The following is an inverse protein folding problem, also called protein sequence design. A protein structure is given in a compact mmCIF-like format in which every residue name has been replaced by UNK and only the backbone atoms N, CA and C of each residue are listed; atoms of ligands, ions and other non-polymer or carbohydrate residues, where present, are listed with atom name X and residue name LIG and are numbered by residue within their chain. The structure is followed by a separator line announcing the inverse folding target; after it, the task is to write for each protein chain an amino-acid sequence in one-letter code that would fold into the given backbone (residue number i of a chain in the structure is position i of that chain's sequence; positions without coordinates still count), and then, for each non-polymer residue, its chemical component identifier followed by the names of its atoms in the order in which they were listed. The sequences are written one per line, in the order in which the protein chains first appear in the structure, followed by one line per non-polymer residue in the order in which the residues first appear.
data_IF_410246778764
#
_entry.id   IF_410246778764
#
_cell.length_a   1.000
_cell.length_b   1.000
_cell.length_c   1.000
_cell.angle_alpha   90.00
_cell.angle_beta   90.00
_cell.angle_gamma   90.00
#
_symmetry.space_group_name_H-M   'P 1'
#
loop_
_entity.id
_entity.type
_entity.pdbx_description
1 polymer ?
#
# COMPACT_ATOMS: atom_id res chain seq x y z
N UNK A 1 17.84 26.59 58.38
CA UNK A 1 18.82 26.68 57.20
C UNK A 1 19.55 25.40 57.13
N UNK A 2 20.31 25.56 55.84
CA UNK A 2 21.23 24.41 55.13
C UNK A 2 20.28 23.24 54.68
N UNK A 3 19.29 23.77 53.28
CA UNK A 3 19.80 22.98 52.28
C UNK A 3 21.11 23.30 51.61
N UNK A 4 22.01 22.45 51.30
CA UNK A 4 22.99 22.23 50.59
C UNK A 4 23.87 21.17 50.33
N UNK A 5 24.62 20.94 49.23
CA UNK A 5 25.20 19.43 49.74
C UNK A 5 24.87 18.46 49.86
N UNK A 6 24.20 17.89 48.20
CA UNK A 6 24.45 16.23 48.13
C UNK A 6 23.92 16.25 46.47
N UNK A 7 24.85 17.15 45.63
CA UNK A 7 24.37 17.39 43.97
C UNK A 7 25.71 17.28 43.56
N UNK A 8 26.70 16.17 43.55
CA UNK A 8 27.35 16.26 42.71
C UNK A 8 28.18 14.54 42.50
N UNK A 9 27.50 13.69 42.37
CA UNK A 9 28.23 12.58 42.17
C UNK A 9 28.10 12.35 40.49
N UNK A 10 29.34 11.95 39.38
CA UNK A 10 28.95 11.36 38.73
C UNK A 10 28.22 11.77 37.18
N UNK A 11 28.79 12.69 36.75
CA UNK A 11 28.91 13.40 35.69
C UNK A 11 29.84 12.17 34.67
N UNK A 12 29.56 10.94 34.14
CA UNK A 12 30.75 10.72 33.29
C UNK A 12 31.21 11.06 32.35
N UNK A 13 32.40 12.32 32.09
CA UNK A 13 32.56 13.39 31.22
C UNK A 13 33.59 12.16 30.67
N UNK A 14 33.78 11.35 30.47
CA UNK A 14 34.20 10.45 29.61
C UNK A 14 34.26 8.66 29.08
N UNK A 15 32.82 9.12 29.00
CA UNK A 15 32.03 7.74 28.13
C UNK A 15 32.31 7.82 26.72
N UNK A 16 33.08 6.78 26.45
CA UNK A 16 33.30 6.93 24.38
C UNK A 16 32.87 7.13 23.74
N UNK A 17 32.91 7.63 22.87
CA UNK A 17 32.34 8.49 21.51
C UNK A 17 31.84 6.66 20.66
N UNK A 18 31.35 5.92 20.64
CA UNK A 18 30.48 4.35 20.18
C UNK A 18 29.98 3.79 21.07
N UNK A 19 29.25 4.67 21.81
CA UNK A 19 28.44 3.67 22.84
C UNK A 19 27.37 3.07 22.08
N UNK A 20 26.39 3.68 21.26
CA UNK A 20 25.63 3.34 20.68
C UNK A 20 25.95 2.43 19.67
N UNK A 21 27.18 2.46 18.76
CA UNK A 21 27.85 1.21 18.27
C UNK A 21 28.13 0.20 19.03
N UNK A 22 28.53 0.33 20.27
CA UNK A 22 28.72 -0.77 21.19
C UNK A 22 27.56 -1.55 21.44
N UNK A 23 26.23 -1.05 22.04
CA UNK A 23 25.52 -1.74 22.00
C UNK A 23 24.45 -2.26 21.14
N UNK A 24 24.80 -2.01 19.77
CA UNK A 24 24.27 -2.56 18.77
C UNK A 24 25.49 -3.97 18.82
N UNK A 25 26.17 -3.83 18.88
CA UNK A 25 27.42 -4.77 18.74
C UNK A 25 26.99 -5.94 19.83
N UNK A 26 25.84 -5.69 20.66
CA UNK A 26 25.33 -6.36 22.17
C UNK A 26 26.97 -6.21 22.70
N UNK A 27 27.86 -5.35 22.97
CA UNK A 27 28.62 -5.53 24.26
C UNK A 27 28.13 -4.72 25.60
N UNK A 28 28.11 -3.52 25.06
CA UNK A 28 27.45 -2.48 26.19
C UNK A 28 25.64 -2.61 26.45
N UNK A 29 25.53 -2.62 27.42
CA UNK A 29 24.27 -2.25 27.89
C UNK A 29 23.76 -1.25 28.29
N UNK A 30 22.19 -1.20 27.63
CA UNK A 30 21.43 0.08 27.61
C UNK A 30 21.83 1.29 29.26
N UNK A 31 21.87 2.09 29.35
CA UNK A 31 21.61 3.05 30.71
C UNK A 31 19.83 3.75 30.96
N UNK A 32 19.45 4.03 32.02
CA UNK A 32 20.25 3.63 32.80
C UNK A 32 20.35 2.03 33.61
N UNK A 33 20.62 2.02 34.67
CA UNK A 33 21.24 0.51 35.00
C UNK A 33 19.48 0.35 35.74
N UNK A 34 19.51 -1.34 35.65
CA UNK A 34 19.58 -2.34 35.40
C UNK A 34 20.57 -2.21 33.83
N UNK A 35 19.77 -2.01 33.23
CA UNK A 35 19.86 -1.90 31.41
C UNK A 35 19.80 -3.35 31.11
N UNK A 36 19.69 -2.93 29.90
CA UNK A 36 19.96 -4.76 28.80
C UNK A 36 20.50 -4.39 27.37
N UNK A 37 21.23 -5.48 27.18
CA UNK A 37 22.24 -5.94 25.91
C UNK A 37 20.79 -6.09 24.77
N UNK A 38 20.97 -5.36 23.50
CA UNK A 38 20.23 -5.25 22.34
C UNK A 38 19.28 -6.76 21.90
N UNK A 39 20.67 -8.24 21.89
CA UNK A 39 19.91 -9.03 21.59
C UNK A 39 19.53 -9.89 23.13
N UNK A 40 19.08 -9.39 24.31
CA UNK A 40 18.68 -9.72 24.90
C UNK A 40 17.05 -8.63 24.75
N UNK A 41 17.21 -7.78 24.81
CA UNK A 41 15.87 -6.75 24.73
C UNK A 41 14.93 -6.92 23.56
N UNK A 42 15.55 -7.31 21.91
CA UNK A 42 14.95 -7.99 21.03
C UNK A 42 13.83 -9.19 21.45
N UNK A 43 14.00 -9.88 22.39
CA UNK A 43 13.25 -10.88 22.76
C UNK A 43 11.85 -10.28 23.44
N UNK A 44 11.66 -9.07 24.14
CA UNK A 44 10.49 -8.39 24.33
C UNK A 44 9.45 -8.61 23.33
N UNK A 45 9.37 -9.05 22.02
CA UNK A 45 8.32 -8.84 20.99
C UNK A 45 7.62 -9.61 21.25
N UNK A 46 6.22 -9.08 21.53
CA UNK A 46 4.78 -9.73 22.20
C UNK A 46 4.90 -9.73 23.21
N UNK A 47 6.07 -9.33 24.31
CA UNK A 47 5.80 -8.46 25.74
C UNK A 47 5.25 -7.23 25.82
N UNK A 48 4.23 -6.61 25.83
CA UNK A 48 3.75 -5.36 25.10
C UNK A 48 3.67 -4.85 26.52
N UNK A 49 3.68 -5.34 27.93
CA UNK A 49 3.79 -4.83 29.37
C UNK A 49 4.90 -4.30 29.45
N UNK A 50 5.88 -5.19 29.53
CA UNK A 50 7.57 -5.07 29.50
C UNK A 50 7.87 -3.67 28.53
N UNK A 51 7.56 -3.85 27.11
CA UNK A 51 7.54 -2.63 26.14
C UNK A 51 6.92 -1.34 26.86
N UNK A 52 5.52 -1.28 27.06
CA UNK A 52 4.81 -0.31 27.45
C UNK A 52 5.35 0.59 29.12
N UNK A 53 5.85 -0.53 30.00
CA UNK A 53 6.44 -0.20 31.38
C UNK A 53 7.62 0.58 31.53
N UNK A 54 8.79 0.19 30.44
CA UNK A 54 10.12 1.06 30.27
C UNK A 54 9.87 1.71 29.26
N UNK A 55 10.48 3.01 29.38
CA UNK A 55 10.77 3.53 28.84
C UNK A 55 12.10 4.48 28.05
N UNK A 56 12.92 4.15 28.70
CA UNK A 56 14.44 4.52 29.19
C UNK A 56 15.14 3.05 27.68
N UNK A 57 14.60 2.45 27.33
CA UNK A 57 15.19 1.63 26.04
C UNK A 57 15.39 1.99 24.76
N UNK A 58 14.12 3.02 24.49
CA UNK A 58 13.57 3.52 23.21
C UNK A 58 14.71 4.15 22.67
N UNK A 59 15.78 5.08 23.38
CA UNK A 59 16.55 6.03 23.39
C UNK A 59 17.82 5.33 22.85
N UNK A 60 18.03 3.71 23.13
CA UNK A 60 19.34 3.04 22.58
C UNK A 60 18.95 2.27 21.33
N UNK A 61 17.53 2.11 21.65
CA UNK A 61 16.96 1.03 20.07
C UNK A 61 17.22 2.01 18.80
N UNK A 62 16.60 3.62 18.94
CA UNK A 62 16.56 4.52 18.17
C UNK A 62 17.06 5.65 18.41
N UNK A 63 18.61 5.36 17.70
CA UNK A 63 19.07 6.74 18.79
C UNK A 63 19.53 7.36 17.51
N UNK A 64 19.36 9.42 18.00
CA UNK A 64 19.31 10.29 17.33
C UNK A 64 21.17 11.22 16.98
N UNK A 65 20.89 11.66 16.51
CA UNK A 65 21.86 12.99 16.50
C UNK A 65 22.35 14.35 17.61
N UNK A 66 20.41 14.45 18.16
CA UNK A 66 20.75 15.06 19.16
C UNK A 66 20.81 14.50 20.24
N UNK A 67 21.02 15.29 21.23
CA UNK A 67 21.03 14.81 22.89
C UNK A 67 19.59 14.69 22.91
N UNK A 68 19.53 13.34 23.88
CA UNK A 68 17.99 12.85 24.53
C UNK A 68 17.49 14.00 25.49
N UNK A 69 16.44 15.06 25.37
CA UNK A 69 15.87 15.56 26.85
C UNK A 69 15.56 14.46 27.38
N UNK A 70 14.81 13.53 27.31
CA UNK A 70 13.98 12.44 28.27
C UNK A 70 14.95 11.45 28.73
N UNK A 71 16.06 11.01 28.50
CA UNK A 71 17.08 9.56 28.93
C UNK A 71 18.87 10.33 28.65
N UNK A 72 19.17 11.36 29.80
CA UNK A 72 20.60 12.17 30.20
C UNK A 72 21.86 10.96 29.71
N UNK A 73 21.37 9.69 30.19
CA UNK A 73 22.45 8.69 29.69
C UNK A 73 22.95 8.01 28.64
N UNK A 74 21.47 8.86 27.56
CA UNK A 74 21.23 8.48 26.32
C UNK A 74 22.38 9.24 25.37
N UNK A 75 23.03 8.78 24.76
CA UNK A 75 24.43 9.25 23.80
C UNK A 75 23.77 9.82 22.77
N UNK A 76 23.77 10.92 22.13
CA UNK A 76 23.78 11.53 20.69
C UNK A 76 24.56 10.23 20.04
N UNK A 77 23.69 10.08 18.48
CA UNK A 77 24.41 9.17 17.54
C UNK A 77 25.45 9.88 16.85
N UNK A 78 26.61 9.66 17.34
CA UNK A 78 27.16 10.35 16.24
C UNK A 78 27.67 9.22 14.53
N UNK A 79 27.87 10.71 13.46
CA UNK A 79 27.73 10.25 12.17
C UNK A 79 29.16 8.77 11.83
N UNK A 80 29.86 8.56 12.93
CA UNK A 80 31.14 7.23 12.22
C UNK A 80 30.35 6.20 13.14
N UNK A 81 29.47 6.04 13.99
CA UNK A 81 28.26 5.21 14.70
C UNK A 81 27.74 4.76 13.69
N UNK A 82 27.00 5.86 13.26
CA UNK A 82 25.65 5.64 12.39
C UNK A 82 26.23 4.91 10.84
N UNK A 83 27.32 5.89 10.49
CA UNK A 83 27.82 5.08 8.92
C UNK A 83 28.79 3.15 9.76
N UNK A 84 29.14 2.83 10.38
CA UNK A 84 29.49 2.14 10.86
C UNK A 84 27.78 0.87 11.18
N UNK A 85 26.90 1.58 11.76
CA UNK A 85 25.87 0.39 11.66
C UNK A 85 25.15 0.15 10.20
N UNK A 86 24.87 1.56 9.09
CA UNK A 86 24.77 1.18 8.17
C UNK A 86 25.28 0.44 7.23
N UNK A 87 26.55 0.16 7.06
CA UNK A 87 27.84 -0.83 6.65
C UNK A 87 27.91 -1.92 7.28
N UNK A 88 27.34 -2.38 8.58
CA UNK A 88 27.60 -3.63 8.99
C UNK A 88 25.72 -4.69 8.40
N UNK A 89 25.92 -5.84 8.25
CA UNK A 89 25.10 -6.45 7.73
C UNK A 89 23.80 -6.82 9.53
N UNK A 90 24.57 -7.02 9.97
CA UNK A 90 24.64 -7.71 11.30
C UNK A 90 24.13 -6.82 12.39
N UNK A 91 24.72 -5.32 11.95
CA UNK A 91 23.65 -4.53 12.73
C UNK A 91 22.39 -3.93 12.49
N UNK A 92 22.65 -4.13 11.29
CA UNK A 92 20.85 -3.53 10.17
C UNK A 92 19.91 -4.66 10.71
N UNK A 93 20.41 -5.43 10.60
CA UNK A 93 19.47 -7.11 11.02
C UNK A 93 19.06 -6.46 12.19
N UNK A 94 19.88 -6.17 13.55
CA UNK A 94 19.66 -5.55 14.79
C UNK A 94 18.40 -4.18 14.53
N UNK A 95 18.71 -3.39 14.08
CA UNK A 95 17.75 -2.31 13.67
C UNK A 95 16.58 -2.42 12.76
N UNK A 96 16.67 -4.12 12.02
CA UNK A 96 15.18 -3.96 11.44
C UNK A 96 14.44 -4.77 12.58
N UNK A 97 15.00 -5.48 13.25
CA UNK A 97 14.56 -6.57 14.56
C UNK A 97 13.75 -5.84 15.49
N UNK A 98 14.53 -4.38 15.98
CA UNK A 98 13.75 -3.71 17.06
C UNK A 98 12.75 -2.76 15.91
N UNK A 99 12.80 -2.43 14.77
CA UNK A 99 11.30 -1.73 14.70
C UNK A 99 10.23 -3.03 14.42
N UNK A 100 10.99 -4.17 14.16
CA UNK A 100 9.63 -5.12 13.87
C UNK A 100 9.34 -5.59 15.26
N UNK A 101 9.72 -4.89 16.13
CA UNK A 101 9.26 -5.68 17.52
C UNK A 101 8.34 -4.31 18.03
N UNK A 102 8.93 -3.10 17.40
CA UNK A 102 8.01 -2.13 17.26
C UNK A 102 6.71 -2.19 16.81
N UNK A 103 6.60 -2.21 15.84
CA UNK A 103 5.51 -2.78 14.77
C UNK A 103 4.44 -3.43 15.77
N UNK A 104 4.83 -4.63 15.93
CA UNK A 104 4.56 -6.01 16.59
C UNK A 104 3.40 -5.20 18.05
N UNK A 105 4.22 -4.29 18.37
CA UNK A 105 3.99 -3.46 19.64
C UNK A 105 2.87 -2.40 19.37
N UNK A 106 2.77 -1.97 18.20
CA UNK A 106 1.61 -1.17 17.43
C UNK A 106 0.26 -1.78 16.88
N UNK A 107 0.27 -2.80 16.72
CA UNK A 107 -0.45 -3.47 16.03
C UNK A 107 0.01 -4.05 14.47
N UNK A 108 0.64 -4.01 13.90
CA UNK A 108 1.65 -4.26 12.49
C UNK A 108 2.84 -5.14 12.79
N UNK A 109 2.65 -5.73 10.98
CA UNK A 109 3.65 -6.36 10.77
C UNK A 109 4.54 -5.55 9.40
N UNK A 110 5.81 -5.90 8.97
CA UNK A 110 6.53 -5.81 8.09
C UNK A 110 5.81 -7.27 6.93
N UNK A 111 5.41 -6.70 5.96
CA UNK A 111 5.07 -7.97 5.04
C UNK A 111 6.44 -8.26 4.21
N UNK A 112 6.89 -7.07 3.60
CA UNK A 112 8.27 -7.27 2.77
C UNK A 112 9.20 -6.00 3.39
N UNK A 113 9.99 -6.36 3.48
CA UNK A 113 11.73 -6.02 4.11
C UNK A 113 12.53 -5.15 3.36
N UNK A 114 12.45 -5.69 1.90
CA UNK A 114 12.91 -4.74 1.20
C UNK A 114 12.81 -3.42 0.33
N UNK A 115 11.31 -3.48 1.12
CA UNK A 115 10.59 -1.84 0.28
C UNK A 115 10.03 -1.05 2.10
N UNK A 116 9.73 -2.01 2.92
CA UNK A 116 9.21 -1.44 3.98
C UNK A 116 7.50 -1.82 4.08
N UNK A 117 6.74 -2.66 3.33
CA UNK A 117 5.76 -2.37 3.28
C UNK A 117 4.91 -3.18 4.46
N UNK A 118 3.83 -2.32 5.10
CA UNK A 118 3.28 -2.88 6.46
C UNK A 118 2.13 -3.11 5.87
N UNK A 119 1.94 -4.21 6.96
CA UNK A 119 -0.18 -4.88 7.01
C UNK A 119 -0.18 -4.76 8.84
N UNK A 120 -1.63 -4.77 8.75
CA UNK A 120 -2.53 -5.13 10.16
C UNK A 120 -1.80 -6.38 10.74
N UNK A 121 -1.48 -5.87 11.94
CA UNK A 121 -1.23 -7.79 13.10
C UNK A 121 -3.11 -8.58 12.90
N UNK A 122 -3.11 -9.52 13.44
CA UNK A 122 -4.40 -9.82 14.07
C UNK A 122 -4.66 -9.56 15.38
N UNK A 123 -3.73 -9.12 16.10
CA UNK A 123 -4.35 -8.16 17.35
C UNK A 123 -4.38 -6.49 17.26
N UNK A 124 -4.26 -5.96 15.93
CA UNK A 124 -4.26 -4.67 15.63
C UNK A 124 -5.45 -3.57 16.48
N UNK A 125 -6.37 -4.31 16.97
CA UNK A 125 -8.29 -3.57 17.19
C UNK A 125 -7.05 -3.18 18.47
N UNK A 126 -6.73 -3.64 19.33
CA UNK A 126 -6.30 -4.04 21.02
C UNK A 126 -5.10 -3.02 20.69
N UNK A 127 -3.88 -3.40 20.24
CA UNK A 127 -2.94 -2.84 20.33
C UNK A 127 -2.99 -1.12 19.42
N UNK A 128 -3.70 -0.93 18.53
CA UNK A 128 -4.06 1.01 17.87
C UNK A 128 -4.91 1.53 19.39
N UNK A 129 -6.09 0.37 19.51
CA UNK A 129 -6.91 1.27 20.95
C UNK A 129 -6.00 1.60 22.10
N UNK A 130 -4.95 0.60 22.21
CA UNK A 130 -3.59 1.17 23.53
C UNK A 130 -2.80 2.44 22.81
N UNK A 131 -2.29 2.44 21.54
CA UNK A 131 -2.12 3.77 20.82
C UNK A 131 -2.81 4.93 21.36
N UNK A 132 -4.66 4.87 20.94
CA UNK A 132 -4.79 5.61 21.28
C UNK A 132 -5.19 6.76 22.85
N UNK A 133 -4.82 5.87 23.87
CA UNK A 133 -5.26 6.02 24.91
C UNK A 133 -3.36 6.49 25.92
N UNK A 134 -2.32 5.94 24.80
CA UNK A 134 -1.13 6.14 25.72
C UNK A 134 -0.30 7.68 24.64
N UNK A 135 -0.40 8.81 24.44
CA UNK A 135 -0.23 9.60 24.39
C UNK A 135 1.65 9.77 23.77
N UNK A 136 2.18 9.23 24.65
CA UNK A 136 3.75 9.02 24.61
C UNK A 136 4.07 8.61 23.57
N UNK A 137 3.38 7.26 23.43
CA UNK A 137 4.02 6.74 22.05
C UNK A 137 3.92 7.03 20.95
N UNK A 138 3.14 8.61 20.37
CA UNK A 138 3.74 9.20 19.46
C UNK A 138 4.80 9.95 19.64
N UNK A 139 5.03 10.22 20.61
CA UNK A 139 6.83 10.73 20.99
C UNK A 139 7.96 9.33 20.50
N UNK A 140 7.45 8.00 20.93
CA UNK A 140 8.59 6.97 20.39
C UNK A 140 8.30 6.69 18.77
N UNK A 141 7.17 6.83 18.13
CA UNK A 141 6.98 7.09 17.04
C UNK A 141 7.62 7.71 16.15
N UNK A 142 8.00 9.06 16.36
CA UNK A 142 8.55 10.03 16.06
C UNK A 142 9.87 9.79 16.08
N UNK A 143 10.57 9.34 17.28
CA UNK A 143 12.11 9.01 17.20
C UNK A 143 12.39 7.62 16.45
N UNK A 144 11.52 7.23 16.37
CA UNK A 144 11.52 5.65 15.46
C UNK A 144 11.69 6.02 13.78
N UNK A 145 10.82 6.98 13.37
CA UNK A 145 11.12 7.66 11.91
C UNK A 145 12.33 8.39 11.89
N UNK A 146 12.45 9.14 12.68
CA UNK A 146 14.03 9.67 12.16
C UNK A 146 15.07 8.74 12.43
N UNK A 147 15.27 7.72 13.58
CA UNK A 147 16.53 7.11 13.53
C UNK A 147 16.07 5.86 12.40
N UNK A 148 15.58 5.89 11.57
CA UNK A 148 15.22 4.88 10.91
C UNK A 148 16.19 5.61 9.57
N UNK A 149 15.85 6.80 9.54
CA UNK A 149 16.54 7.76 8.10
C UNK A 149 18.37 8.34 8.72
N UNK A 150 18.53 8.09 10.03
CA UNK A 150 20.04 7.77 10.32
C UNK A 150 21.11 6.71 9.61
N UNK A 151 19.95 5.63 10.43
CA UNK A 151 20.54 4.13 10.65
C UNK A 151 20.34 3.17 8.97
N UNK A 152 20.15 3.96 7.39
CA UNK A 152 19.57 3.78 6.50
C UNK A 152 18.91 3.00 5.93
N UNK A 153 17.51 2.94 6.67
CA UNK A 153 16.35 2.53 6.33
C UNK A 153 15.16 3.90 6.27
N UNK A 154 15.77 4.88 5.55
CA UNK A 154 15.24 5.79 5.27
C UNK A 154 13.99 5.64 4.13
N UNK A 155 13.79 3.94 3.39
CA UNK A 155 12.90 3.38 2.31
C UNK A 155 11.36 3.12 3.43
N UNK A 156 11.82 3.39 4.64
CA UNK A 156 10.84 2.35 5.54
C UNK A 156 10.24 3.36 6.25
N UNK A 157 10.40 5.02 6.02
CA UNK A 157 9.95 5.80 6.80
C UNK A 157 8.41 6.22 6.13
N UNK A 158 8.51 6.49 4.99
CA UNK A 158 7.22 6.92 4.09
C UNK A 158 6.26 6.02 4.57
N UNK A 159 6.61 4.46 4.42
CA UNK A 159 5.66 3.69 4.11
C UNK A 159 5.09 3.35 5.90
N UNK A 160 5.50 3.49 6.60
CA UNK A 160 5.33 3.57 8.08
C UNK A 160 4.43 4.71 8.38
N UNK A 161 4.40 6.00 7.89
CA UNK A 161 3.68 7.15 7.98
C UNK A 161 2.44 7.14 7.34
N UNK A 162 2.48 6.15 5.96
CA UNK A 162 1.65 6.07 5.60
C UNK A 162 0.68 5.47 5.53
N UNK A 163 0.85 4.07 6.66
CA UNK A 163 0.18 3.05 7.63
C UNK A 163 -0.69 3.88 8.13
N UNK A 164 0.18 4.38 9.49
CA UNK A 164 -0.03 5.23 10.68
C UNK A 164 -1.64 6.54 9.50
N UNK A 165 -1.16 6.85 8.98
CA UNK A 165 -2.59 8.06 7.97
C UNK A 165 -3.73 7.16 7.76
N UNK A 166 -3.24 6.18 6.87
CA UNK A 166 -4.88 5.67 6.92
C UNK A 166 -5.60 5.13 8.17
N UNK A 167 -4.99 4.38 8.78
CA UNK A 167 -5.68 3.96 10.21
C UNK A 167 -6.44 5.57 10.96
N UNK A 168 -5.65 6.38 10.97
CA UNK A 168 -5.82 7.97 11.71
C UNK A 168 -7.04 8.52 10.87
N UNK A 169 -6.71 8.57 9.55
CA UNK A 169 -7.85 9.69 8.80
C UNK A 169 -8.73 8.88 8.04
N UNK A 170 -8.71 7.81 7.13
CA UNK A 170 -9.80 6.72 6.47
C UNK A 170 -10.24 6.04 7.58
N UNK A 171 -9.50 4.95 8.28
CA UNK A 171 -10.18 3.90 9.23
C UNK A 171 -10.57 4.36 10.47
N UNK A 172 -10.45 5.58 10.78
CA UNK A 172 -10.32 6.19 12.24
C UNK A 172 -10.29 5.46 13.71
N UNK A 173 -9.27 4.58 13.61
CA UNK A 173 -8.67 3.48 14.38
C UNK A 173 -7.83 4.30 15.48
N UNK A 174 -6.95 5.29 14.97
CA UNK A 174 -6.17 5.93 15.48
C UNK A 174 -6.89 7.64 15.50
N UNK A 175 -7.82 8.42 15.24
CA UNK A 175 -7.93 9.35 14.49
C UNK A 175 -7.36 10.70 15.67
N UNK A 176 -6.72 10.28 16.64
CA UNK A 176 -6.12 11.24 17.85
C UNK A 176 -4.60 11.55 17.45
N UNK A 177 -3.84 10.85 16.57
CA UNK A 177 -3.14 11.70 15.93
C UNK A 177 -3.03 12.01 14.45
N UNK A 178 -4.36 12.33 13.72
CA UNK A 178 -4.44 12.44 12.39
C UNK A 178 -4.24 13.82 11.91
N UNK A 179 -3.71 14.63 13.24
CA UNK A 179 -3.15 15.94 12.75
C UNK A 179 -1.80 16.76 13.46
N UNK A 180 -1.43 16.83 14.58
CA UNK A 180 -0.29 17.31 14.83
C UNK A 180 1.17 16.51 14.85
N UNK A 181 0.68 15.53 15.48
CA UNK A 181 1.30 13.97 15.21
C UNK A 181 2.05 13.88 13.40
N UNK A 182 0.35 13.73 12.89
CA UNK A 182 0.62 13.19 11.70
C UNK A 182 1.91 14.21 10.95
N UNK A 183 1.38 15.54 11.17
CA UNK A 183 2.21 16.51 10.50
C UNK A 183 3.58 16.32 10.78
N UNK A 184 4.11 16.32 11.91
CA UNK A 184 5.18 15.84 12.33
C UNK A 184 6.00 15.07 11.79
N UNK A 185 5.20 13.74 12.33
CA UNK A 185 5.89 12.65 11.19
C UNK A 185 6.02 12.71 9.81
N UNK A 186 5.23 12.81 9.19
CA UNK A 186 5.49 13.80 7.36
C UNK A 186 6.56 14.43 7.50
N UNK A 187 7.05 15.45 8.88
CA UNK A 187 8.35 16.44 8.19
C UNK A 187 9.12 15.39 9.04
N UNK A 188 9.52 14.21 9.57
CA UNK A 188 10.50 13.20 9.82
C UNK A 188 11.40 12.96 8.72
N UNK A 189 10.58 12.47 8.16
CA UNK A 189 11.22 11.81 6.72
C UNK A 189 12.55 12.53 6.32
N UNK A 190 13.18 11.67 5.85
CA UNK A 190 14.38 12.18 5.32
C UNK A 190 15.07 12.41 4.43
N UNK A 191 14.07 11.48 3.26
CA UNK A 191 14.21 11.83 1.56
C UNK A 191 12.65 13.05 1.61
N UNK A 192 13.61 13.83 0.95
CA UNK A 192 12.65 14.87 0.14
C UNK A 192 11.68 14.72 -0.62
N UNK A 193 11.34 13.66 -1.72
CA UNK A 193 10.74 13.07 -2.56
C UNK A 193 9.09 12.21 -1.83
N UNK A 194 10.23 11.75 -0.93
CA UNK A 194 8.74 10.89 -0.08
C UNK A 194 8.13 11.29 0.83
N UNK A 195 9.11 12.55 1.09
CA UNK A 195 8.48 13.49 2.13
C UNK A 195 6.84 14.47 2.16
N UNK A 196 7.55 14.91 0.27
CA UNK A 196 6.48 15.52 -0.15
C UNK A 196 5.42 14.89 -0.85
N UNK A 197 5.50 13.26 -1.10
CA UNK A 197 4.81 12.65 -1.22
C UNK A 197 3.80 12.16 -0.53
N UNK A 198 4.48 11.77 1.02
CA UNK A 198 3.03 11.73 2.13
C UNK A 198 2.93 12.67 2.32
N UNK A 199 2.73 14.09 2.22
CA UNK A 199 2.31 15.38 2.61
C UNK A 199 1.07 15.56 1.74
N UNK A 200 1.81 15.45 0.62
CA UNK A 200 0.29 15.01 -0.77
C UNK A 200 -0.75 14.56 0.01
N UNK A 201 -0.35 13.54 0.12
CA UNK A 201 -1.29 12.21 0.97
C UNK A 201 -2.23 12.91 1.80
N UNK A 202 -1.29 13.08 2.88
CA UNK A 202 -2.09 13.73 4.08
C UNK A 202 -3.10 14.65 4.17
N UNK A 203 -2.86 15.91 2.33
CA UNK A 203 -3.38 17.40 2.03
C UNK A 203 -4.97 16.33 1.53
N UNK A 204 -4.66 15.09 0.93
CA UNK A 204 -5.82 14.90 -0.09
C UNK A 204 -7.20 14.30 0.72
N UNK A 205 -6.16 13.55 1.73
CA UNK A 205 -7.12 12.52 2.86
C UNK A 205 -7.80 13.82 3.93
N UNK A 206 -7.11 14.86 4.12
CA UNK A 206 -7.83 16.11 5.15
C UNK A 206 -8.73 17.32 3.89
N UNK A 207 -8.54 16.98 2.87
CA UNK A 207 -9.27 18.31 1.79
C UNK A 207 -11.17 17.73 1.63
N UNK A 208 -11.72 17.22 3.10
CA UNK A 208 -13.03 17.27 3.01
C UNK A 208 -13.59 18.08 3.82
N UNK A 209 -12.89 19.07 3.72
CA UNK A 209 -13.00 20.83 4.36
C UNK A 209 -12.29 21.52 3.33
N UNK A 210 -12.85 22.67 3.10
CA UNK A 210 -12.83 24.40 1.98
C UNK A 210 -10.98 24.38 2.15
N UNK A 211 -10.12 24.26 1.81
CA UNK A 211 -9.21 25.38 1.22
C UNK A 211 -8.81 25.23 -0.13
N UNK A 212 -9.16 26.09 -0.82
CA UNK A 212 -8.03 26.70 -1.91
C UNK A 212 -6.57 27.66 -1.69
N UNK A 213 -5.86 26.56 -1.85
CA UNK A 213 -4.52 27.38 -1.48
C UNK A 213 -3.93 27.60 -3.54
N UNK A 214 -3.29 28.80 -3.56
CA UNK A 214 -2.83 29.41 -4.80
C UNK A 214 -2.42 28.57 -5.38
N UNK A 215 -2.33 27.99 -7.04
CA UNK A 215 -1.79 27.48 -7.94
C UNK A 215 -0.83 27.91 -7.76
N UNK A 216 0.31 26.89 -7.58
CA UNK A 216 1.27 26.37 -8.13
C UNK A 216 1.13 24.61 -8.08
N UNK A 217 -0.17 24.49 -8.57
CA UNK A 217 -0.39 22.82 -8.89
C UNK A 217 0.71 23.07 -10.31
N UNK A 218 1.61 22.43 -10.51
CA UNK A 218 2.18 21.93 -11.86
C UNK A 218 1.70 20.70 -12.52
N UNK A 219 0.46 21.48 -12.93
CA UNK A 219 -0.63 20.78 -13.84
C UNK A 219 0.85 19.60 -14.52
N UNK A 220 0.68 18.48 -14.22
CA UNK A 220 1.40 17.43 -14.96
C UNK A 220 0.91 17.24 -16.33
N UNK A 221 0.78 18.00 -17.40
CA UNK A 221 0.13 18.19 -18.39
C UNK A 221 0.36 16.81 -19.08
N UNK A 222 -0.55 16.09 -19.76
CA UNK A 222 -0.54 15.18 -19.96
C UNK A 222 -0.18 13.66 -19.01
N UNK A 223 -0.17 13.67 -18.40
CA UNK A 223 0.18 13.01 -17.27
C UNK A 223 0.15 11.15 -17.61
N UNK A 224 -0.83 10.76 -17.99
CA UNK A 224 -1.94 9.60 -18.84
C UNK A 224 -0.28 9.55 -19.45
N UNK A 225 0.01 10.01 -20.18
CA UNK A 225 0.89 9.67 -21.25
C UNK A 225 2.17 9.51 -20.64
N UNK A 226 2.43 10.35 -19.65
CA UNK A 226 3.67 10.38 -19.13
C UNK A 226 4.10 8.73 -18.51
N UNK A 227 3.02 8.61 -17.82
CA UNK A 227 2.82 7.20 -16.94
C UNK A 227 3.31 6.15 -18.30
N UNK A 228 2.50 6.24 -19.14
CA UNK A 228 2.42 5.29 -20.66
C UNK A 228 3.87 5.48 -21.08
N UNK A 229 5.02 6.40 -20.57
CA UNK A 229 6.42 6.65 -21.30
C UNK A 229 7.22 5.99 -20.41
N UNK A 230 6.45 5.57 -19.38
CA UNK A 230 7.47 4.93 -18.49
C UNK A 230 8.57 6.71 -17.45
N UNK A 231 7.66 7.54 -17.92
CA UNK A 231 8.30 8.83 -17.11
C UNK A 231 8.01 9.24 -15.74
N UNK A 232 7.03 8.70 -14.84
CA UNK A 232 6.56 9.06 -13.60
C UNK A 232 6.09 8.05 -13.51
N UNK A 233 5.67 7.61 -11.90
CA UNK A 233 5.08 6.93 -11.03
C UNK A 233 3.77 7.18 -11.19
N UNK A 234 2.94 6.04 -10.84
CA UNK A 234 1.55 6.12 -10.35
C UNK A 234 1.04 7.26 -9.40
N UNK A 235 -0.09 7.57 -8.87
CA UNK A 235 -0.17 8.15 -7.58
C UNK A 235 -1.57 7.84 -7.22
N UNK A 236 -1.95 7.50 -6.16
CA UNK A 236 -1.10 8.05 -4.99
C UNK A 236 0.07 7.27 -4.72
N UNK A 237 0.95 7.18 -3.63
CA UNK A 237 2.06 7.04 -3.79
C UNK A 237 2.35 6.37 -2.18
N UNK A 238 3.42 5.27 -2.00
CA UNK A 238 4.60 4.72 -3.32
C UNK A 238 3.74 4.03 -4.31
N UNK A 239 3.81 4.54 -5.69
CA UNK A 239 2.77 3.87 -6.68
C UNK A 239 4.57 3.96 -7.52
N UNK A 240 3.92 2.78 -8.36
CA UNK A 240 4.91 2.25 -9.51
C UNK A 240 4.81 3.02 -11.05
N UNK A 241 5.79 2.90 -11.69
CA UNK A 241 6.05 3.40 -12.85
C UNK A 241 5.65 1.89 -13.94
N UNK A 242 4.86 2.11 -15.32
CA UNK A 242 4.08 1.55 -15.81
C UNK A 242 5.05 -0.51 -15.82
N UNK A 243 6.20 0.03 -16.41
CA UNK A 243 7.06 -1.42 -16.69
C UNK A 243 7.59 -2.13 -15.08
N UNK A 244 7.38 -1.42 -13.87
CA UNK A 244 7.38 -2.32 -12.60
C UNK A 244 6.04 -2.33 -12.31
N UNK A 245 5.12 -2.12 -12.29
CA UNK A 245 3.40 -2.75 -12.45
C UNK A 245 3.62 -3.64 -13.39
N UNK A 246 3.65 -3.88 -14.73
CA UNK A 246 3.62 -4.82 -15.08
C UNK A 246 4.19 -6.02 -14.93
N UNK A 247 5.59 -6.12 -13.93
CA UNK A 247 5.98 -7.09 -13.44
C UNK A 247 5.40 -7.82 -11.96
N UNK A 248 3.97 -7.29 -11.83
CA UNK A 248 2.98 -7.86 -11.17
C UNK A 248 2.11 -8.53 -11.40
N UNK A 249 2.28 -9.19 -12.81
CA UNK A 249 1.87 -10.56 -12.94
C UNK A 249 2.28 -11.28 -12.32
N UNK A 250 0.59 -12.00 -11.86
CA UNK A 250 0.90 -13.74 -10.82
C UNK A 250 1.04 -13.15 -9.60
N UNK A 251 1.44 -11.74 -8.89
CA UNK A 251 1.02 -11.85 -7.21
C UNK A 251 -0.52 -10.96 -7.31
N UNK A 252 -1.07 -12.19 -7.19
CA UNK A 252 -2.38 -11.66 -6.37
C UNK A 252 -2.87 -11.18 -5.82
N UNK A 253 -2.04 -11.45 -4.59
CA UNK A 253 -1.94 -10.84 -3.37
C UNK A 253 -1.89 -9.29 -3.54
N UNK A 254 -1.19 -8.87 -4.35
CA UNK A 254 -0.46 -7.07 -4.49
C UNK A 254 -1.73 -6.73 -5.07
N UNK A 255 -2.19 -6.99 -5.78
CA UNK A 255 -3.31 -6.69 -6.92
C UNK A 255 -4.73 -6.73 -6.61
N UNK A 256 -4.86 -7.44 -5.25
CA UNK A 256 -5.93 -7.38 -4.40
C UNK A 256 -6.17 -6.01 -3.50
N UNK A 257 -5.08 -6.29 -2.64
CA UNK A 257 -4.84 -5.19 -1.87
C UNK A 257 -4.36 -3.65 -2.41
N UNK A 258 -4.05 -3.29 -3.33
CA UNK A 258 -3.56 -1.83 -4.28
C UNK A 258 -5.06 -1.44 -4.68
N UNK A 259 -5.65 -0.76 -4.53
CA UNK A 259 -6.56 -0.04 -5.26
C UNK A 259 -6.54 1.17 -6.53
N UNK A 260 -4.60 1.83 -6.33
CA UNK A 260 -4.95 3.12 -6.87
C UNK A 260 -3.68 2.57 -8.29
N UNK A 261 -3.26 1.59 -8.83
CA UNK A 261 -2.63 1.08 -9.63
C UNK A 261 -3.73 1.17 -11.41
N UNK A 262 -5.08 0.47 -10.83
CA UNK A 262 -5.83 0.00 -12.08
C UNK A 262 -6.32 1.14 -12.55
N UNK A 263 -6.34 2.69 -11.77
CA UNK A 263 -6.74 4.10 -12.40
C UNK A 263 -5.90 4.48 -13.40
N UNK A 264 -4.70 4.38 -13.05
CA UNK A 264 -2.98 4.21 -14.27
C UNK A 264 -3.12 3.37 -15.40
N UNK A 265 -3.66 1.99 -15.41
CA UNK A 265 -2.99 1.00 -15.86
C UNK A 265 -4.49 1.27 -17.33
N UNK A 266 -5.35 1.50 -16.65
CA UNK A 266 -6.68 1.80 -17.29
C UNK A 266 -7.35 3.37 -17.45
N UNK A 267 -6.94 4.54 -17.49
CA UNK A 267 -7.55 5.29 -17.77
C UNK A 267 -8.63 6.15 -18.43
N UNK A 268 -9.41 6.61 -18.18
CA UNK A 268 -10.70 7.07 -18.65
C UNK A 268 -10.86 8.41 -19.00
N UNK A 269 -11.76 8.86 -19.86
CA UNK A 269 -11.89 10.44 -19.60
C UNK A 269 -13.15 10.95 -18.95
N UNK A 270 -13.92 9.91 -18.02
CA UNK A 270 -14.28 10.41 -16.85
C UNK A 270 -13.56 9.96 -15.66
N UNK A 271 -13.54 11.68 -14.74
CA UNK A 271 -12.74 12.14 -13.63
C UNK A 271 -13.10 10.61 -12.38
N UNK A 272 -11.66 10.05 -12.26
CA UNK A 272 -12.22 8.91 -11.32
C UNK A 272 -12.48 9.03 -9.63
N UNK A 273 -13.24 8.72 -9.51
CA UNK A 273 -14.20 9.32 -8.05
C UNK A 273 -13.36 8.34 -6.72
N UNK A 274 -12.79 7.61 -6.78
CA UNK A 274 -11.61 7.03 -5.73
C UNK A 274 -10.54 6.76 -5.91
N UNK A 275 -9.82 7.85 -6.67
CA UNK A 275 -8.46 8.49 -6.73
C UNK A 275 -8.44 9.86 -7.85
N UNK A 276 -8.43 10.86 -6.86
CA UNK A 276 -8.35 12.43 -7.28
C UNK A 276 -6.97 12.50 -8.37
N UNK A 277 -5.80 11.97 -7.57
CA UNK A 277 -4.53 12.06 -8.00
C UNK A 277 -4.60 11.24 -9.54
N UNK A 278 -5.40 10.73 -9.98
CA UNK A 278 -5.56 9.97 -11.67
C UNK A 278 -5.87 11.16 -12.42
N UNK A 279 -5.69 11.12 -13.53
CA UNK A 279 -6.15 11.95 -14.32
C UNK A 279 -7.13 11.50 -15.61
N UNK A 280 -8.01 12.52 -15.98
CA UNK A 280 -9.11 11.82 -16.93
C UNK A 280 -8.04 11.71 -18.07
N UNK A 281 -8.66 10.78 -18.62
CA UNK A 281 -7.55 10.42 -20.23
C UNK A 281 -7.97 11.74 -21.28
N UNK A 282 -7.03 12.49 -21.57
CA UNK A 282 -7.75 13.71 -22.85
C UNK A 282 -7.14 12.40 -24.47
N UNK A 283 -7.78 13.27 -24.86
CA UNK A 283 -7.90 12.63 -26.20
C UNK A 283 -6.81 12.51 -27.13
N UNK A 284 -5.97 13.80 -26.94
CA UNK A 284 -4.56 13.85 -27.27
C UNK A 284 -3.83 12.82 -26.49
N UNK A 285 -3.93 12.27 -25.47
CA UNK A 285 -3.43 11.53 -24.87
C UNK A 285 -3.50 9.84 -25.00
N UNK A 286 -5.10 9.77 -25.42
CA UNK A 286 -5.41 8.38 -26.26
C UNK A 286 -4.99 8.21 -27.29
N UNK A 287 -4.83 9.13 -28.07
CA UNK A 287 -4.15 9.13 -29.80
C UNK A 287 -2.83 8.84 -29.63
N UNK A 288 -2.06 9.55 -29.00
CA UNK A 288 -0.48 9.49 -28.63
C UNK A 288 -0.43 7.54 -28.02
N UNK A 289 -1.43 7.65 -27.21
CA UNK A 289 -1.26 6.04 -26.80
C UNK A 289 -1.53 4.91 -27.81
N UNK A 290 -2.22 5.02 -28.24
CA UNK A 290 -3.11 4.07 -29.90
C UNK A 290 -1.78 4.56 -30.95
N UNK A 291 -1.03 5.10 -31.12
CA UNK A 291 -0.03 5.41 -31.94
C UNK A 291 1.10 4.71 -32.07
N UNK A 292 1.51 4.90 -30.71
CA UNK A 292 2.72 4.06 -30.18
C UNK A 292 2.68 2.68 -29.95
N UNK A 293 3.19 2.17 -30.21
CA UNK A 293 3.65 0.50 -30.24
C UNK A 293 3.98 -0.19 -28.93
N UNK A 294 5.15 0.79 -28.45
CA UNK A 294 5.65 0.67 -26.88
C UNK A 294 4.20 0.59 -26.19
N UNK A 295 3.68 1.64 -26.52
CA UNK A 295 2.96 2.18 -25.68
C UNK A 295 1.63 0.98 -25.51
N UNK A 296 1.23 0.61 -26.42
CA UNK A 296 -0.25 -0.01 -27.23
C UNK A 296 0.65 -1.91 -26.51
N UNK A 297 1.73 -1.85 -26.32
CA UNK A 297 2.73 -3.19 -25.83
C UNK A 297 1.95 -3.20 -24.01
N UNK A 298 2.63 -1.81 -23.57
CA UNK A 298 1.84 -1.94 -22.03
C UNK A 298 0.67 -1.80 -22.22
N UNK A 299 -0.45 -1.53 -22.68
CA UNK A 299 -1.56 -1.66 -22.26
C UNK A 299 -2.11 -2.84 -22.70
N UNK A 300 -1.78 -3.75 -23.79
CA UNK A 300 -1.66 -5.38 -23.59
C UNK A 300 -1.77 -6.17 -22.68
N UNK A 301 -0.11 -5.51 -22.14
CA UNK A 301 0.65 -6.41 -20.59
C UNK A 301 -0.29 -6.18 -19.48
N UNK A 302 -1.00 -4.90 -19.36
CA UNK A 302 -2.13 -4.56 -18.44
C UNK A 302 -3.02 -5.47 -18.07
N UNK A 303 -3.15 -5.52 -19.83
CA UNK A 303 -4.68 -5.99 -20.07
C UNK A 303 -4.57 -7.74 -19.32
N UNK A 304 -3.82 -8.55 -20.00
CA UNK A 304 -3.07 -9.93 -19.96
C UNK A 304 -2.73 -10.39 -18.61
N UNK A 305 -2.12 -8.88 -17.48
CA UNK A 305 -1.79 -9.09 -15.99
C UNK A 305 -3.24 -9.33 -15.31
N UNK A 306 -4.64 -8.50 -16.02
CA UNK A 306 -5.89 -8.34 -15.54
C UNK A 306 -6.58 -9.69 -15.59
N UNK A 307 -6.54 -9.82 -16.19
CA UNK A 307 -7.25 -11.49 -16.85
C UNK A 307 -6.65 -12.30 -16.48
N UNK A 308 -5.21 -12.72 -16.21
CA UNK A 308 -5.03 -13.56 -15.44
C UNK A 308 -5.16 -13.50 -14.04
N UNK A 309 -5.13 -12.72 -13.52
CA UNK A 309 -5.97 -12.28 -12.10
C UNK A 309 -7.26 -12.31 -11.83
N UNK A 310 -8.37 -12.67 -12.76
CA UNK A 310 -9.89 -12.59 -12.88
C UNK A 310 -9.70 -14.56 -13.51
N UNK A 311 -8.37 -15.01 -13.62
CA UNK A 311 -8.38 -16.65 -13.85
C UNK A 311 -8.63 -16.52 -15.17
N UNK A 312 -8.10 -16.13 -16.31
CA UNK A 312 -8.30 -16.37 -17.74
C UNK A 312 -6.69 -16.31 -18.29
N UNK A 313 -6.61 -16.61 -19.16
CA UNK A 313 -5.93 -16.67 -20.47
C UNK A 313 -6.15 -16.01 -21.87
N UNK A 314 -5.34 -15.19 -22.27
CA UNK A 314 -5.59 -15.19 -23.67
C UNK A 314 -5.21 -16.22 -24.36
N UNK A 315 -6.19 -16.50 -25.29
CA UNK A 315 -5.79 -17.91 -25.94
C UNK A 315 -5.05 -17.63 -27.88
N UNK A 316 -5.52 -16.16 -28.60
CA UNK A 316 -5.70 -15.56 -29.00
C UNK A 316 -5.57 -13.89 -29.28
N UNK A 317 -4.49 -14.08 -29.36
CA UNK A 317 -4.04 -12.40 -29.43
C UNK A 317 -4.55 -11.24 -30.68
N UNK A 318 -5.25 -12.09 -31.25
CA UNK A 318 -5.74 -11.67 -32.85
C UNK A 318 -6.94 -11.33 -32.45
N UNK A 319 -7.80 -11.97 -31.55
CA UNK A 319 -9.39 -12.23 -31.58
C UNK A 319 -9.92 -11.53 -30.05
N UNK A 320 -8.43 -11.53 -29.14
CA UNK A 320 -8.71 -11.71 -27.72
C UNK A 320 -9.58 -13.13 -27.38
N UNK A 321 -9.43 -13.88 -27.69
CA UNK A 321 -10.33 -15.50 -27.12
C UNK A 321 -9.84 -15.46 -25.91
N UNK A 322 -10.53 -15.74 -24.56
CA UNK A 322 -10.28 -16.05 -23.57
C UNK A 322 -10.54 -17.26 -22.99
N UNK A 323 -9.50 -18.20 -22.56
CA UNK A 323 -9.72 -19.45 -21.87
C UNK A 323 -9.35 -19.47 -20.04
N UNK A 324 -9.77 -20.85 -19.34
CA UNK A 324 -9.77 -20.70 -18.36
C UNK A 324 -8.32 -21.29 -18.17
N UNK A 325 -7.80 -19.92 -17.15
CA UNK A 325 -6.38 -20.03 -16.53
C UNK A 325 -6.14 -21.50 -15.85
N UNK A 326 -4.75 -21.96 -15.30
CA UNK A 326 -5.12 -23.02 -14.77
C UNK A 326 -5.59 -22.97 -13.03
N UNK A 327 -5.30 -21.79 -12.32
CA UNK A 327 -5.64 -21.12 -11.35
C UNK A 327 -7.11 -20.94 -11.28
N UNK A 328 -8.05 -21.06 -12.20
CA UNK A 328 -9.62 -20.14 -12.31
C UNK A 328 -10.03 -20.54 -11.42
N UNK A 329 -10.34 -21.16 -10.60
CA UNK A 329 -11.41 -21.83 -9.72
C UNK A 329 -11.51 -20.83 -8.24
N UNK A 330 -10.24 -20.60 -8.29
CA UNK A 330 -9.48 -19.70 -6.67
C UNK A 330 -10.08 -18.28 -7.47
N UNK A 331 -9.44 -18.05 -8.26
CA UNK A 331 -9.66 -16.81 -9.27
C UNK A 331 -10.87 -16.03 -9.23
N UNK A 332 -11.74 -16.89 -9.61
CA UNK A 332 -12.90 -16.96 -9.61
C UNK A 332 -13.91 -16.89 -8.52
N UNK A 333 -13.83 -17.50 -7.68
CA UNK A 333 -14.20 -17.46 -5.86
C UNK A 333 -13.60 -16.07 -5.83
N UNK A 334 -12.55 -15.41 -5.64
CA UNK A 334 -12.03 -14.67 -5.48
C UNK A 334 -12.72 -12.96 -6.29
N UNK A 335 -13.33 -13.25 -7.07
CA UNK A 335 -14.31 -11.86 -7.70
C UNK A 335 -15.89 -12.34 -7.44
N UNK A 336 -16.17 -13.54 -7.03
CA UNK A 336 -17.51 -14.05 -6.36
C UNK A 336 -17.36 -13.00 -4.60
N UNK A 337 -16.59 -12.89 -3.90
CA UNK A 337 -15.96 -12.05 -2.87
C UNK A 337 -15.96 -11.00 -2.74
N UNK A 338 -15.34 -10.15 -4.11
CA UNK A 338 -14.95 -9.11 -3.98
C UNK A 338 -15.35 -8.25 -5.39
N UNK A 339 -16.42 -7.62 -4.75
CA UNK A 339 -17.53 -7.19 -5.51
C UNK A 339 -16.82 -5.49 -6.08
N UNK A 340 -15.82 -5.25 -5.54
CA UNK A 340 -14.93 -4.03 -6.33
C UNK A 340 -14.68 -4.88 -7.83
N UNK A 341 -14.03 -5.78 -7.38
CA UNK A 341 -13.65 -6.16 -8.75
C UNK A 341 -14.25 -5.82 -10.47
N UNK A 342 -15.47 -6.03 -10.17
CA UNK A 342 -16.88 -5.76 -10.76
C UNK A 342 -16.55 -4.15 -11.41
N UNK A 343 -16.24 -3.30 -10.76
CA UNK A 343 -15.94 -1.99 -10.73
C UNK A 343 -14.40 -1.83 -11.92
N UNK A 344 -13.73 -2.69 -11.07
CA UNK A 344 -12.56 -2.91 -11.98
C UNK A 344 -12.61 -3.59 -13.17
N UNK A 345 -13.62 -4.62 -13.90
CA UNK A 345 -13.69 -4.91 -14.60
C UNK A 345 -14.74 -3.60 -15.59
N UNK A 346 -15.44 -3.16 -15.36
CA UNK A 346 -15.99 -1.76 -16.24
C UNK A 346 -15.06 -0.61 -16.71
N UNK A 347 -14.06 -0.69 -15.65
CA UNK A 347 -12.89 0.46 -16.27
C UNK A 347 -12.13 0.00 -17.22
N UNK A 348 -11.69 -1.21 -16.88
CA UNK A 348 -10.94 -1.92 -18.02
C UNK A 348 -11.75 -1.77 -19.29
N UNK A 349 -12.83 -1.88 -19.63
CA UNK A 349 -14.01 -2.41 -20.54
C UNK A 349 -13.45 -0.62 -20.70
N UNK A 350 -14.31 0.38 -20.31
CA UNK A 350 -13.94 2.02 -20.90
C UNK A 350 -12.89 2.19 -21.26
N UNK A 351 -11.36 2.25 -20.62
CA UNK A 351 -10.50 2.01 -21.19
C UNK A 351 -9.83 1.56 -22.41
N UNK A 352 -10.41 0.27 -22.60
CA UNK A 352 -9.93 -0.19 -24.20
C UNK A 352 -10.32 -0.24 -25.19
N UNK A 353 -11.64 0.26 -24.93
CA UNK A 353 -12.27 1.24 -25.89
C UNK A 353 -11.75 2.68 -26.38
N UNK A 354 -11.13 3.39 -25.74
CA UNK A 354 -10.94 4.37 -25.76
C UNK A 354 -9.34 4.06 -26.02
N UNK A 355 -8.65 3.09 -26.11
CA UNK A 355 -7.11 2.95 -26.03
C UNK A 355 -6.45 2.05 -27.32
N UNK A 356 -8.19 1.84 -28.13
CA UNK A 356 -8.13 0.71 -29.79
C UNK A 356 -7.80 -0.55 -29.05
N UNK A 357 -8.44 -0.87 -28.00
CA UNK A 357 -8.66 -2.45 -27.88
C UNK A 357 -10.10 -3.09 -28.09
N UNK A 358 -10.63 -2.55 -28.85
CA UNK A 358 -12.20 -2.66 -28.81
C UNK A 358 -12.64 -4.35 -28.97
N UNK A 359 -11.86 -4.76 -29.67
CA UNK A 359 -12.20 -6.25 -30.05
C UNK A 359 -11.82 -6.73 -28.28
N UNK A 360 -10.94 -6.55 -27.33
CA UNK A 360 -11.06 -7.16 -26.28
C UNK A 360 -12.30 -7.30 -25.23
N UNK A 361 -12.86 -6.06 -25.73
CA UNK A 361 -14.07 -5.30 -24.68
C UNK A 361 -15.64 -7.20 -25.19
N UNK A 362 -15.00 -7.38 -26.10
CA UNK A 362 -16.30 -8.32 -26.95
C UNK A 362 -16.46 -9.45 -26.32
N UNK A 363 -15.06 -10.04 -26.21
CA UNK A 363 -14.44 -11.26 -25.68
C UNK A 363 -14.16 -11.61 -24.07
N UNK A 364 -13.87 -10.32 -23.55
CA UNK A 364 -14.04 -10.24 -22.19
C UNK A 364 -15.47 -10.28 -21.24
N UNK A 365 -16.93 -9.90 -22.00
CA UNK A 365 -17.67 -9.91 -21.83
C UNK A 365 -18.80 -10.99 -21.57
N UNK A 366 -18.33 -11.84 -23.22
CA UNK A 366 -19.04 -13.08 -23.65
C UNK A 366 -18.54 -14.16 -22.76
N UNK A 367 -17.31 -14.00 -21.96
CA UNK A 367 -16.46 -15.16 -21.33
C UNK A 367 -16.62 -14.72 -19.86
N UNK A 368 -17.22 -13.52 -19.26
CA UNK A 368 -17.88 -13.29 -18.27
C UNK A 368 -19.45 -13.99 -18.14
N UNK A 369 -20.03 -13.53 -19.46
CA UNK A 369 -21.52 -14.54 -19.66
C UNK A 369 -21.82 -15.69 -19.41
N UNK A 370 -20.80 -16.61 -20.40
CA UNK A 370 -20.57 -17.96 -20.24
C UNK A 370 -20.47 -18.12 -18.89
N UNK A 371 -19.00 -17.97 -18.11
CA UNK A 371 -18.93 -18.07 -16.72
C UNK A 371 -20.16 -18.27 -15.40
N UNK A 372 -20.97 -16.87 -15.70
CA UNK A 372 -21.74 -16.33 -14.35
C UNK A 372 -23.44 -17.25 -15.21
N UNK A 373 -23.52 -17.53 -16.36
CA UNK A 373 -24.98 -17.93 -16.98
C UNK A 373 -24.32 -19.47 -17.14
N UNK A 374 -23.32 -20.35 -17.69
CA UNK A 374 -23.34 -21.62 -18.51
C UNK A 374 -23.24 -22.39 -17.38
N UNK A 375 -21.71 -21.49 -16.59
CA UNK A 375 -20.92 -22.88 -15.65
C UNK A 375 -21.10 -22.26 -14.14
N UNK A 376 -21.92 -21.45 -14.15
CA UNK A 376 -22.36 -20.59 -12.47
C UNK A 376 -20.91 -20.64 -11.55
N UNK A 377 -20.26 -20.02 -12.01
CA UNK A 377 -18.83 -19.76 -11.63
C UNK A 377 -18.34 -18.17 -11.01
N UNK A 378 -19.30 -17.14 -11.51
CA UNK A 378 -19.67 -16.29 -11.88
C UNK A 378 -21.07 -16.01 -10.92
N UNK A 379 -21.42 -16.50 -9.81
CA UNK A 379 -22.72 -16.28 -9.44
C UNK A 379 -23.12 -15.24 -8.72
N UNK A 380 -22.27 -14.38 -8.10
CA UNK A 380 -22.64 -13.13 -7.44
C UNK A 380 -22.32 -12.04 -8.69
N UNK A 381 -22.17 -12.29 -9.85
CA UNK A 381 -22.21 -11.28 -11.06
C UNK A 381 -23.80 -10.47 -11.43
N UNK A 382 -24.00 -9.79 -10.81
CA UNK A 382 -25.24 -8.86 -10.77
C UNK A 382 -26.17 -8.58 -12.71
N UNK A 383 -27.11 -8.88 -12.71
CA UNK A 383 -27.49 -8.90 -14.39
C UNK A 383 -27.30 -7.41 -14.76
N UNK A 384 -27.56 -6.59 -14.00
CA UNK A 384 -27.44 -4.98 -13.97
C UNK A 384 -25.93 -4.87 -14.47
N UNK A 385 -24.55 -5.36 -13.98
CA UNK A 385 -23.47 -5.20 -14.54
C UNK A 385 -23.04 -5.94 -16.04
N UNK A 386 -23.83 -6.75 -16.28
CA UNK A 386 -23.85 -7.54 -17.57
C UNK A 386 -24.44 -6.50 -18.58
N UNK A 387 -25.54 -5.95 -18.31
CA UNK A 387 -25.85 -5.32 -19.22
C UNK A 387 -25.03 -3.70 -19.69
N UNK A 388 -24.20 -3.51 -18.23
CA UNK A 388 -23.58 -2.16 -18.49
C UNK A 388 -21.99 -2.49 -19.24
N UNK A 389 -22.15 -3.76 -19.05
CA UNK A 389 -20.44 -4.17 -19.86
C UNK A 389 -20.62 -4.52 -21.35
N UNK A 390 -21.82 -4.96 -21.72
CA UNK A 390 -22.65 -5.08 -23.03
C UNK A 390 -22.54 -3.67 -23.52
N UNK A 391 -22.78 -2.69 -22.96
CA UNK A 391 -23.44 -1.32 -23.61
C UNK A 391 -21.58 -0.42 -23.55
N UNK A 392 -20.71 -1.15 -22.58
CA UNK A 392 -19.42 -0.85 -23.25
C UNK A 392 -18.65 -1.06 -24.61
N UNK A 393 -18.97 -1.90 -25.21
CA UNK A 393 -18.51 -2.64 -26.59
C UNK A 393 -18.47 -1.58 -27.45
N UNK A 394 -17.34 -1.18 -28.06
CA UNK A 394 -17.73 -0.01 -28.90
C UNK A 394 -18.31 -0.77 -30.49
N UNK A 395 -17.36 -1.63 -30.56
CA UNK A 395 -18.13 -2.10 -32.24
C UNK A 395 -19.42 -2.91 -32.03
N UNK A 396 -20.27 -2.10 -32.84
CA UNK A 396 -21.34 -2.55 -32.88
C UNK A 396 -22.10 -3.34 -33.26
N UNK A 397 -21.34 -4.60 -34.20
CA UNK A 397 -22.05 -5.61 -34.28
C UNK A 397 -21.47 -6.97 -32.87
N UNK A 398 -20.07 -6.71 -32.80
CA UNK A 398 -19.76 -7.43 -31.58
C UNK A 398 -21.01 -6.63 -30.55
N UNK A 399 -21.71 -5.70 -30.23
CA UNK A 399 -22.42 -5.67 -29.34
C UNK A 399 -23.65 -6.23 -29.34
N UNK A 400 -24.17 -6.10 -30.41
CA UNK A 400 -25.01 -6.68 -31.21
C UNK A 400 -25.41 -8.40 -30.56
N UNK A 401 -24.74 -9.08 -31.15
CA UNK A 401 -23.87 -10.55 -31.26
C UNK A 401 -23.98 -10.81 -29.55
N UNK A 402 -22.83 -10.06 -28.76
CA UNK A 402 -23.14 -10.33 -27.37
C UNK A 402 -24.13 -10.52 -26.49
N UNK A 403 -24.78 -8.77 -27.14
CA UNK A 403 -26.40 -8.90 -26.47
C UNK A 403 -27.68 -9.77 -26.97
N UNK A 404 -27.35 -10.70 -28.11
CA UNK A 404 -28.20 -11.70 -28.67
C UNK A 404 -28.07 -12.82 -27.58
N UNK A 405 -26.63 -13.23 -27.56
CA UNK A 405 -26.25 -13.81 -26.94
C UNK A 405 -26.76 -13.97 -25.53
N UNK A 406 -26.63 -13.07 -24.76
CA UNK A 406 -27.23 -12.65 -23.69
C UNK A 406 -28.64 -12.88 -22.96
N UNK A 407 -29.13 -12.63 -24.16
CA UNK A 407 -30.44 -12.88 -24.32
C UNK A 407 -30.94 -14.07 -24.72
N UNK A 408 -30.53 -15.11 -25.34
CA UNK A 408 -30.60 -16.22 -25.37
C UNK A 408 -30.55 -17.09 -24.08
N UNK A 409 -29.46 -16.95 -23.28
CA UNK A 409 -29.07 -17.70 -22.34
C UNK A 409 -29.81 -17.30 -20.85
N UNK A 410 -30.67 -15.81 -21.11
CA UNK A 410 -31.37 -15.40 -20.19
C UNK A 410 -32.95 -16.01 -20.36
N UNK A 411 -33.17 -15.99 -21.27
CA UNK A 411 -34.82 -16.92 -21.77
C UNK A 411 -35.26 -18.00 -21.44
N UNK A 412 -33.75 -18.63 -21.31
CA UNK A 412 -34.56 -20.05 -21.19
C UNK A 412 -35.25 -20.81 -20.34
N UNK A 413 -35.89 -20.94 -20.35
CA UNK A 413 -37.41 -21.68 -18.81
C UNK A 413 -36.38 -22.25 -17.79
N UNK A 414 -35.17 -22.90 -17.78
CA UNK A 414 -34.66 -23.99 -17.66
C UNK A 414 -33.70 -23.37 -16.20
N UNK A 415 -33.61 -22.35 -16.25
CA UNK A 415 -32.89 -21.72 -14.96
C UNK A 415 -33.37 -21.23 -13.48
N UNK A 416 -34.52 -21.50 -13.21
CA UNK A 416 -35.64 -21.27 -12.33
C UNK A 416 -35.30 -22.35 -11.37
N UNK A 417 -34.44 -23.03 -10.91
CA UNK A 417 -34.16 -24.01 -10.29
C UNK A 417 -32.55 -23.87 -9.48
N UNK A 418 -32.39 -22.72 -9.10
CA UNK A 418 -31.09 -21.87 -8.57
C UNK A 418 -31.80 -21.77 -7.07
N UNK A 419 -31.49 -22.49 -6.29
CA UNK A 419 -31.86 -22.53 -5.05
C UNK A 419 -31.37 -21.40 -4.03
N UNK A 420 -32.22 -20.50 -3.49
CA UNK A 420 -30.69 -19.51 -2.22
C UNK A 420 -30.18 -19.75 -1.47
N UNK A 421 -30.98 -21.36 -0.68
CA UNK A 421 -30.51 -21.73 0.33
C UNK A 421 -29.36 -22.32 0.14
N UNK A 422 -28.05 -22.81 0.52
CA UNK A 422 -27.16 -23.88 0.05
C UNK A 422 -26.95 -24.84 0.97
N UNK A 423 -28.38 -26.04 0.91
CA UNK A 423 -28.10 -27.25 1.32
C UNK A 423 -27.71 -28.08 0.68
N UNK A 424 -26.41 -28.73 0.44
CA UNK A 424 -25.92 -29.96 -0.42
C UNK A 424 -26.65 -31.23 0.21
N UNK A 425 -27.27 -32.04 -1.15
CA UNK A 425 -27.55 -33.33 -0.64
C UNK A 425 -26.33 -33.99 -0.57
N UNK A 426 -26.92 -35.11 0.57
CA UNK A 426 -25.56 -35.70 0.77
C UNK A 426 -26.64 -37.52 -0.34
N UNK A 427 -25.50 -37.67 -0.93
CA UNK A 427 -25.02 -38.87 -0.97
C UNK A 427 -23.53 -39.40 -1.88
#
# INVERSE_FOLDING_TARGET
MRRLMMGQLFSDENEPEDANLKFYRNIKKSRPWPGTKINKMLRWKGDYDQLEADHEYIQWLFPLPERSNSNSSSQPLYEEEAKAIREDAELKKRVAGAYDMMLDFYGFQLVDSGDGTLARRHNYRERLEHLNRSKHNYRRITRIIRSLGELGFDHYQAKFVLRLMEEAIVWKTIPKCARGPMMHWVNSIKDDSARAEVGMRYRELNSGQDYTMPEKQVEVKNANLKFYRNEIHSRPYPGACIEEMLTWKGDYRKLENDHAYIQWLFPIPEASQSNSSAKPLRENEAKAIREDEVMRSRVYRAYDMMVDFYGFKIADEVNGELHRHQFWHERLQNLNRSSHNYRRITRILRSLGDLGFERFQASLVKKLIEEAIVHCTVFNALPGSMDIWIDMIKDQFERADVRKMYTALTSDPHSETLNPNGETPID
#
